data_IF_802424477230
#
_entry.id   IF_802424477230
#
_cell.length_a   1.000
_cell.length_b   1.000
_cell.length_c   1.000
_cell.angle_alpha   90.00
_cell.angle_beta   90.00
_cell.angle_gamma   90.00
#
_symmetry.space_group_name_H-M   'P 1'
#
loop_
_entity.id
_entity.type
_entity.pdbx_description
1 polymer ?
#
# COMPACT_ATOMS: atom_id res chain seq x y z
N UNK A 1 12.22 -1.87 -12.71
CA UNK A 1 10.67 -1.40 -12.86
C UNK A 1 9.97 -2.47 -11.73
N UNK A 2 10.18 -3.94 -12.05
CA UNK A 2 9.54 -4.46 -11.00
C UNK A 2 10.24 -5.23 -9.32
N UNK A 3 11.35 -5.00 -9.17
CA UNK A 3 12.11 -4.67 -7.96
C UNK A 3 11.31 -3.35 -7.49
N UNK A 4 11.47 -2.01 -8.15
CA UNK A 4 11.11 -0.85 -7.86
C UNK A 4 9.36 -0.81 -6.88
N UNK A 5 8.72 -1.78 -7.69
CA UNK A 5 7.53 -2.07 -7.35
C UNK A 5 7.49 -2.66 -6.30
N UNK A 6 8.14 -4.04 -5.87
CA UNK A 6 7.72 -4.41 -4.80
C UNK A 6 8.81 -3.67 -3.65
N UNK A 7 9.64 -3.04 -3.63
CA UNK A 7 10.12 -2.06 -2.68
C UNK A 7 8.71 -0.68 -1.99
N UNK A 8 8.16 -0.52 -3.07
CA UNK A 8 7.36 0.69 -2.61
C UNK A 8 5.88 -0.33 -1.70
N UNK A 9 5.52 -1.59 -2.44
CA UNK A 9 4.54 -2.28 -1.57
C UNK A 9 5.37 -2.84 -0.40
N UNK A 10 6.43 -2.73 0.13
CA UNK A 10 6.75 -3.11 0.59
C UNK A 10 6.95 -2.10 2.22
N UNK A 11 7.41 -0.77 1.44
CA UNK A 11 7.33 0.58 2.26
C UNK A 11 6.09 0.75 2.69
N UNK A 12 4.93 0.55 1.88
CA UNK A 12 3.76 1.01 2.08
C UNK A 12 3.32 0.09 3.61
N UNK A 13 3.47 -1.51 3.89
CA UNK A 13 3.29 -1.82 4.53
C UNK A 13 4.41 -1.89 6.04
N UNK A 14 5.27 -1.32 6.29
CA UNK A 14 5.98 -0.77 7.02
C UNK A 14 6.03 0.64 7.47
N UNK A 15 5.44 1.55 6.51
CA UNK A 15 4.82 2.91 6.74
C UNK A 15 3.64 3.02 7.39
N UNK A 16 2.37 2.17 6.84
CA UNK A 16 1.32 2.36 7.34
C UNK A 16 1.14 0.62 8.02
N UNK A 17 1.41 0.01 8.82
CA UNK A 17 0.93 -1.43 9.12
C UNK A 17 -0.53 -1.60 9.65
N UNK A 18 -0.75 -2.67 9.10
CA UNK A 18 -2.61 -3.21 9.07
C UNK A 18 -2.56 -3.46 10.45
N UNK A 19 -3.81 -3.59 11.61
CA UNK A 19 -3.73 -4.51 12.63
C UNK A 19 -3.80 -5.81 12.03
N UNK A 20 -3.21 -6.73 12.80
CA UNK A 20 -3.37 -8.32 12.34
C UNK A 20 -2.36 -8.53 11.17
N UNK A 21 -1.54 -7.75 10.69
CA UNK A 21 -0.56 -8.24 9.93
C UNK A 21 0.76 -7.44 10.21
N UNK A 22 1.78 -8.45 10.24
CA UNK A 22 3.15 -8.16 10.39
C UNK A 22 4.14 -9.06 8.96
N UNK A 23 4.56 -8.12 8.32
CA UNK A 23 5.58 -8.95 7.21
C UNK A 23 6.96 -8.32 7.59
N UNK A 24 7.84 -9.34 7.69
CA UNK A 24 9.30 -9.58 8.17
C UNK A 24 10.25 -10.14 7.13
N UNK A 25 10.47 -9.26 6.40
CA UNK A 25 11.66 -9.42 5.37
C UNK A 25 13.47 -9.09 5.95
N UNK A 26 13.50 -10.57 6.16
CA UNK A 26 14.79 -10.84 6.69
C UNK A 26 16.17 -10.84 5.62
N UNK A 27 15.68 -11.17 4.56
CA UNK A 27 16.55 -11.76 3.14
C UNK A 27 17.04 -10.26 2.35
N UNK A 28 18.39 -10.16 2.21
CA UNK A 28 19.00 -9.15 1.54
C UNK A 28 18.53 -9.29 -0.26
N UNK A 29 18.06 -10.46 -0.23
CA UNK A 29 17.68 -10.90 -2.03
C UNK A 29 16.02 -10.08 -2.50
N UNK A 30 15.49 -10.29 -1.26
CA UNK A 30 13.47 -9.56 -0.89
C UNK A 30 12.96 -10.65 -2.06
N UNK A 31 13.57 -11.85 -2.22
CA UNK A 31 12.75 -13.18 -2.75
C UNK A 31 11.60 -13.80 -2.21
N UNK A 32 11.82 -13.27 -0.68
CA UNK A 32 11.08 -14.10 0.49
C UNK A 32 10.88 -12.97 1.08
N UNK A 33 9.69 -13.30 2.32
CA UNK A 33 9.08 -12.53 3.12
C UNK A 33 8.51 -13.74 4.30
N UNK A 34 8.46 -13.20 5.80
CA UNK A 34 7.76 -14.22 6.43
C UNK A 34 6.60 -13.01 6.83
N UNK A 35 4.89 -13.44 6.80
CA UNK A 35 3.63 -12.88 6.95
C UNK A 35 3.14 -13.87 8.16
N UNK A 36 2.81 -12.85 9.00
CA UNK A 36 2.37 -13.38 10.30
C UNK A 36 0.84 -12.38 10.26
N UNK A 37 -0.04 -13.77 10.26
CA UNK A 37 -1.43 -13.00 9.90
C UNK A 37 -2.25 -13.18 11.82
N UNK A 38 -2.68 -12.45 12.37
CA UNK A 38 -3.06 -12.37 13.80
C UNK A 38 -5.05 -12.12 13.41
N UNK A 39 -5.36 -13.45 12.58
CA UNK A 39 -6.79 -13.00 13.08
C UNK A 39 -7.65 -13.01 14.73
N UNK A 40 -8.87 -12.25 14.63
CA UNK A 40 -9.15 -12.00 16.09
C UNK A 40 -10.03 -13.41 16.50
N UNK A 41 -9.48 -13.41 17.61
CA UNK A 41 -9.90 -14.52 18.29
C UNK A 41 -9.42 -16.06 18.51
N UNK A 42 -7.95 -15.93 17.42
CA UNK A 42 -7.65 -17.35 16.98
C UNK A 42 -5.96 -16.93 17.18
N UNK A 43 -5.36 -18.28 17.30
CA UNK A 43 -3.90 -18.26 17.45
C UNK A 43 -3.02 -17.12 15.93
N UNK A 44 -1.97 -16.66 15.96
CA UNK A 44 -1.56 -16.52 14.89
C UNK A 44 -0.94 -17.36 13.94
N UNK A 45 -0.99 -16.96 12.75
CA UNK A 45 -0.46 -17.93 11.98
C UNK A 45 0.80 -17.74 10.98
N UNK A 46 1.70 -18.34 10.95
CA UNK A 46 3.08 -18.08 10.47
C UNK A 46 2.71 -18.64 8.03
N UNK A 47 2.87 -17.69 7.47
CA UNK A 47 3.42 -18.14 6.19
C UNK A 47 4.48 -17.02 5.38
N UNK A 48 4.45 -17.69 4.43
CA UNK A 48 5.71 -17.64 3.97
C UNK A 48 5.64 -17.24 2.34
N UNK A 49 5.75 -15.70 2.20
CA UNK A 49 5.66 -15.12 0.57
C UNK A 49 6.94 -15.64 0.21
N UNK A 50 6.97 -15.82 -1.15
CA UNK A 50 7.90 -15.91 -2.55
C UNK A 50 7.26 -15.13 -3.49
N UNK A 51 7.94 -13.71 -3.79
CA UNK A 51 7.41 -12.51 -4.71
C UNK A 51 8.03 -13.32 -6.19
N UNK A 52 8.73 -14.25 -6.52
CA UNK A 52 8.97 -14.60 -7.37
C UNK A 52 9.64 -13.23 -8.44
N UNK A 53 10.14 -13.52 -9.87
CA UNK A 53 11.01 -12.69 -10.40
C UNK A 53 9.53 -11.65 -11.29
N UNK A 54 9.12 -12.39 -11.71
CA UNK A 54 7.54 -11.29 -12.45
C UNK A 54 6.72 -10.74 -11.38
N UNK A 55 6.98 -10.63 -10.24
CA UNK A 55 5.80 -9.77 -9.30
C UNK A 55 5.88 -8.61 -9.83
N UNK A 56 5.02 -7.74 -9.77
CA UNK A 56 3.49 -8.00 -9.83
C UNK A 56 3.06 -8.29 -11.24
N UNK A 57 3.16 -8.95 -11.98
CA UNK A 57 3.04 -9.59 -12.78
C UNK A 57 2.10 -10.95 -12.75
N UNK A 58 2.76 -11.70 -11.52
CA UNK A 58 2.12 -12.91 -11.34
C UNK A 58 1.58 -12.88 -9.88
N UNK A 59 1.10 -12.96 -9.17
CA UNK A 59 0.55 -12.87 -7.63
C UNK A 59 2.21 -13.68 -7.00
N UNK A 60 2.69 -13.70 -6.20
CA UNK A 60 2.95 -14.05 -5.26
C UNK A 60 2.83 -15.19 -5.17
N UNK A 61 3.82 -16.54 -4.50
CA UNK A 61 3.54 -17.72 -4.39
C UNK A 61 3.16 -17.29 -2.61
N UNK A 62 2.28 -17.93 -2.27
CA UNK A 62 2.39 -17.86 -0.64
C UNK A 62 1.79 -19.65 -0.05
N UNK A 63 2.88 -20.01 1.28
CA UNK A 63 2.33 -21.30 1.72
C UNK A 63 1.69 -20.73 3.16
N UNK A 64 1.45 -21.73 3.84
CA UNK A 64 1.26 -21.71 5.50
C UNK A 64 2.26 -22.74 6.01
N UNK A 65 2.37 -22.63 7.30
CA UNK A 65 3.60 -23.52 7.95
C UNK A 65 2.81 -23.57 9.05
N UNK A 66 2.05 -22.44 9.65
CA UNK A 66 1.13 -23.22 10.98
C UNK A 66 0.08 -23.93 10.00
N UNK A 67 0.04 -24.61 11.46
CA UNK A 67 -1.59 -25.73 11.12
C UNK A 67 -2.77 -25.27 11.16
N UNK A 68 -3.66 -25.47 10.27
CA UNK A 68 -5.05 -25.03 9.77
C UNK A 68 -5.52 -26.48 9.76
N UNK A 69 -7.08 -26.08 9.98
CA UNK A 69 -8.27 -26.77 9.75
C UNK A 69 -8.69 -25.80 8.75
N UNK A 70 -8.38 -26.20 7.12
CA UNK A 70 -9.40 -25.09 6.41
C UNK A 70 -9.88 -26.13 5.43
N UNK A 71 -11.17 -25.67 4.66
CA UNK A 71 -11.57 -26.34 3.75
C UNK A 71 -10.39 -26.32 2.27
N UNK A 72 -9.86 -25.03 2.33
CA UNK A 72 -9.41 -24.29 1.19
C UNK A 72 -7.60 -24.51 1.33
N UNK A 73 -7.18 -25.27 2.22
CA UNK A 73 -5.64 -25.50 2.38
C UNK A 73 -5.64 -27.01 2.33
N UNK A 74 -4.81 -27.21 1.81
CA UNK A 74 -4.17 -28.41 1.04
C UNK A 74 -2.79 -28.84 1.85
N UNK A 75 -2.23 -29.77 2.63
CA UNK A 75 -0.75 -29.09 3.56
C UNK A 75 -0.67 -27.70 3.67
N UNK A 76 0.24 -27.20 2.71
CA UNK A 76 1.21 -25.73 2.89
C UNK A 76 0.03 -24.72 1.60
N UNK A 77 -0.48 -25.48 0.61
CA UNK A 77 -1.03 -25.12 -0.18
C UNK A 77 -2.15 -24.31 0.16
N UNK A 78 -2.34 -23.07 -0.28
CA UNK A 78 -3.60 -22.16 -0.08
C UNK A 78 -4.53 -21.94 -1.56
N UNK A 79 -5.96 -22.36 -1.47
CA UNK A 79 -6.68 -22.25 -3.04
C UNK A 79 -7.31 -20.59 -2.39
N UNK A 80 -6.60 -19.77 -3.20
CA UNK A 80 -7.41 -18.15 -3.04
C UNK A 80 -6.98 -17.94 -4.66
N UNK A 81 -8.64 -17.36 -5.01
CA UNK A 81 -8.57 -16.70 -6.38
C UNK A 81 -7.67 -15.79 -6.38
N UNK A 82 -7.16 -14.55 -5.64
CA UNK A 82 -6.18 -13.58 -5.30
C UNK A 82 -5.00 -13.85 -5.47
N UNK A 83 -4.29 -15.14 -5.49
CA UNK A 83 -3.26 -15.99 -5.87
C UNK A 83 -3.18 -16.82 -7.49
N UNK A 84 -4.49 -16.78 -8.47
CA UNK A 84 -4.80 -17.35 -9.03
C UNK A 84 -4.68 -16.17 -9.94
N UNK A 85 -3.71 -15.99 -11.11
CA UNK A 85 -4.03 -15.08 -12.10
C UNK A 85 -4.85 -15.84 -13.68
N UNK A 86 -5.58 -16.69 -13.40
CA UNK A 86 -6.77 -16.72 -14.26
C UNK A 86 -7.86 -16.86 -14.25
N UNK A 87 -8.46 -16.28 -12.42
CA UNK A 87 -9.33 -16.51 -11.50
C UNK A 87 -9.63 -14.75 -10.85
N UNK A 88 -8.80 -14.43 -10.08
CA UNK A 88 -9.27 -13.00 -8.92
C UNK A 88 -7.65 -12.51 -8.94
N UNK A 89 -6.47 -12.84 -9.53
CA UNK A 89 -5.24 -11.87 -9.69
C UNK A 89 -5.10 -10.85 -11.03
N UNK A 90 -5.01 -9.61 -10.40
CA UNK A 90 -4.77 -8.66 -11.26
C UNK A 90 -3.26 -7.89 -10.68
N UNK A 91 -2.13 -7.20 -11.55
CA UNK A 91 -1.11 -6.87 -11.15
C UNK A 91 -1.69 -5.41 -10.42
N UNK A 92 -3.18 -4.94 -10.85
CA UNK A 92 -3.50 -4.09 -10.02
C UNK A 92 -3.03 -3.95 -8.30
N UNK A 93 -3.49 -4.76 -7.69
CA UNK A 93 -3.33 -5.60 -6.40
C UNK A 93 -1.71 -4.96 -5.51
N UNK A 94 -2.05 -4.39 -4.58
CA UNK A 94 -0.67 -4.34 -3.61
C UNK A 94 -0.21 -5.31 -3.34
N UNK A 95 0.08 -5.33 -2.49
CA UNK A 95 0.96 -6.25 -1.29
C UNK A 95 0.28 -6.30 0.01
N UNK A 96 0.19 -5.07 0.77
CA UNK A 96 -0.42 -4.85 1.23
C UNK A 96 -2.56 -5.61 1.33
N UNK A 97 -3.33 -5.22 -0.33
CA UNK A 97 -4.52 -5.82 0.17
C UNK A 97 -4.25 -7.24 -0.88
N UNK A 98 -3.64 -7.70 -1.21
CA UNK A 98 -2.77 -9.51 -0.78
C UNK A 98 -2.86 -9.90 0.33
N UNK A 99 -1.99 -9.18 1.25
CA UNK A 99 -2.18 -9.46 2.33
C UNK A 99 -3.48 -9.12 3.65
N UNK A 100 -4.14 -8.09 3.32
CA UNK A 100 -5.47 -7.73 3.93
C UNK A 100 -6.09 -8.95 3.52
N UNK A 101 -6.56 -9.52 2.33
CA UNK A 101 -7.38 -10.97 1.72
C UNK A 101 -7.17 -11.86 2.46
N UNK A 102 -5.99 -12.05 2.28
CA UNK A 102 -5.44 -12.93 3.79
C UNK A 102 -5.74 -13.35 4.73
N UNK A 103 -5.56 -12.57 5.59
CA UNK A 103 -5.71 -12.11 6.72
C UNK A 103 -7.57 -12.47 7.30
N UNK A 104 -8.28 -11.61 6.09
CA UNK A 104 -10.20 -12.00 6.03
C UNK A 104 -9.78 -13.51 5.50
N UNK A 105 -9.17 -14.08 4.49
CA UNK A 105 -10.25 -15.45 4.45
C UNK A 105 -9.48 -16.50 5.34
N UNK A 106 -8.27 -16.11 6.17
CA UNK A 106 -8.19 -16.81 7.54
C UNK A 106 -9.23 -16.43 8.53
N UNK A 107 -9.78 -15.16 8.64
CA UNK A 107 -10.69 -14.67 10.33
C UNK A 107 -12.43 -15.07 8.88
N UNK A 108 -12.95 -15.83 8.08
CA UNK A 108 -13.74 -15.35 7.99
C UNK A 108 -14.48 -17.28 8.50
N UNK A 109 -15.31 -17.17 8.53
CA UNK A 109 -16.78 -18.24 9.56
C UNK A 109 -16.56 -18.87 8.23
N UNK A 110 -17.24 -18.13 7.10
CA UNK A 110 -18.14 -18.55 6.41
C UNK A 110 -17.06 -18.27 4.38
N UNK A 111 -16.86 -19.41 3.89
CA UNK A 111 -15.56 -19.58 2.94
C UNK A 111 -16.44 -20.11 2.06
N UNK A 112 -16.02 -19.65 0.80
CA UNK A 112 -16.14 -19.71 -0.78
C UNK A 112 -15.45 -21.04 -1.21
N UNK A 113 -16.27 -22.15 -2.25
CA UNK A 113 -16.06 -22.75 -2.65
C UNK A 113 -15.56 -23.03 -4.00
N UNK A 114 -14.41 -23.14 -5.06
CA UNK A 114 -14.17 -23.01 -6.41
C UNK A 114 -15.33 -23.77 -6.98
N UNK A 115 -16.35 -25.00 -6.85
CA UNK A 115 -17.40 -25.48 -7.27
C UNK A 115 -18.69 -24.87 -7.15
N UNK A 116 -18.67 -23.89 -6.12
CA UNK A 116 -20.19 -23.33 -5.96
C UNK A 116 -20.53 -23.47 -4.57
N UNK A 117 -21.19 -22.61 -3.62
CA UNK A 117 -21.67 -22.78 -2.45
C UNK A 117 -21.10 -21.95 -1.00
N UNK A 118 -21.44 -21.95 -0.10
CA UNK A 118 -20.28 -21.94 1.18
C UNK A 118 -20.38 -22.61 2.37
N UNK A 119 -19.41 -23.07 2.72
CA UNK A 119 -18.86 -24.11 3.95
C UNK A 119 -18.93 -23.28 5.18
N UNK A 120 -19.38 -23.23 6.69
CA UNK A 120 -19.01 -22.46 7.59
C UNK A 120 -17.92 -23.59 8.16
N UNK A 121 -16.79 -22.61 8.42
CA UNK A 121 -15.55 -23.50 9.34
C UNK A 121 -15.55 -24.04 10.31
N UNK A 122 -16.48 -23.12 11.33
CA UNK A 122 -16.93 -24.08 12.81
C UNK A 122 -17.92 -25.55 12.50
N UNK A 123 -18.54 -25.97 11.27
CA UNK A 123 -18.65 -27.39 10.84
C UNK A 123 -17.67 -27.86 9.74
N UNK A 124 -16.67 -27.56 9.66
CA UNK A 124 -15.38 -28.50 8.84
C UNK A 124 -14.86 -28.86 10.03
N UNK A 125 -14.32 -28.11 10.96
CA UNK A 125 -13.75 -28.56 12.40
C UNK A 125 -14.50 -29.49 12.55
N UNK A 126 -15.95 -29.64 13.07
CA UNK A 126 -16.70 -30.63 13.60
C UNK A 126 -16.49 -32.34 12.50
N UNK A 127 -16.42 -32.09 11.78
CA UNK A 127 -16.46 -33.03 10.62
C UNK A 127 -15.26 -33.93 10.55
N UNK A 128 -14.29 -32.99 10.60
CA UNK A 128 -12.64 -33.29 10.42
C UNK A 128 -12.27 -33.67 11.80
N UNK A 129 -12.62 -34.40 13.33
CA UNK A 129 -12.32 -35.09 14.03
C UNK A 129 -10.71 -35.75 14.07
N UNK A 130 -9.93 -35.12 13.71
CA UNK A 130 -8.50 -35.53 13.77
C UNK A 130 -8.00 -34.68 15.03
N UNK A 131 -7.47 -35.61 16.19
CA UNK A 131 -7.52 -34.90 17.11
C UNK A 131 -6.40 -34.11 17.06
N UNK A 132 -6.21 -32.65 17.34
CA UNK A 132 -5.59 -31.51 17.36
C UNK A 132 -5.89 -31.02 18.38
N UNK A 133 -4.74 -31.39 19.53
CA UNK A 133 -5.04 -30.43 21.20
C UNK A 133 -5.09 -29.27 20.33
N UNK A 134 -5.99 -28.28 20.82
CA UNK A 134 -5.82 -26.61 20.81
C UNK A 134 -4.83 -25.82 21.09
N UNK A 135 -3.57 -26.71 21.12
CA UNK A 135 -1.92 -26.29 21.26
C UNK A 135 -2.03 -25.32 20.14
N UNK A 136 -1.11 -24.41 20.35
CA UNK A 136 -0.22 -23.53 19.10
C UNK A 136 1.07 -24.74 18.40
N UNK A 137 1.03 -25.08 17.52
CA UNK A 137 1.14 -25.86 16.25
C UNK A 137 2.82 -26.66 16.55
N UNK A 138 3.58 -25.74 17.42
CA UNK A 138 4.65 -25.36 17.75
C UNK A 138 5.71 -24.98 16.71
N UNK A 139 5.42 -24.76 15.71
CA UNK A 139 5.98 -24.68 14.48
C UNK A 139 6.91 -22.56 15.06
N UNK A 140 8.43 -22.88 14.68
CA UNK A 140 9.03 -22.33 15.00
C UNK A 140 9.99 -21.82 13.14
N UNK A 141 9.89 -20.51 13.67
CA UNK A 141 10.52 -19.41 12.16
C UNK A 141 11.88 -18.91 12.85
N UNK A 142 13.10 -19.73 12.84
CA UNK A 142 14.46 -19.11 12.90
C UNK A 142 14.55 -17.45 12.19
N UNK A 143 13.84 -17.17 11.08
CA UNK A 143 14.07 -16.16 10.36
C UNK A 143 13.15 -14.79 11.26
N UNK A 144 11.76 -15.07 11.22
CA UNK A 144 11.16 -14.04 11.90
C UNK A 144 10.71 -13.84 13.20
N UNK A 145 10.84 -15.35 14.22
CA UNK A 145 11.14 -15.75 15.29
C UNK A 145 9.66 -16.10 15.91
N UNK A 146 9.25 -16.22 14.91
CA UNK A 146 7.67 -17.07 15.59
C UNK A 146 7.68 -17.59 16.23
N UNK A 147 6.26 -18.00 16.78
CA UNK A 147 6.86 -19.43 18.19
C UNK A 147 7.75 -19.19 19.34
N UNK A 148 8.47 -18.33 19.35
CA UNK A 148 9.47 -17.96 20.64
C UNK A 148 8.54 -17.35 21.61
N UNK A 149 8.70 -17.65 22.77
CA UNK A 149 8.21 -17.12 23.84
C UNK A 149 8.51 -15.47 23.79
N UNK A 150 9.76 -14.80 23.36
CA UNK A 150 9.50 -13.57 23.53
C UNK A 150 8.52 -13.04 22.42
N UNK A 151 8.15 -13.51 20.86
CA UNK A 151 7.57 -13.19 20.19
C UNK A 151 5.61 -13.60 20.47
N UNK A 152 5.84 -14.22 21.68
CA UNK A 152 3.93 -14.25 22.22
C UNK A 152 3.62 -13.16 23.03
N UNK A 153 5.08 -12.21 22.99
CA UNK A 153 4.50 -11.41 24.00
C UNK A 153 4.46 -9.41 23.25
N UNK A 154 4.53 -10.10 22.19
CA UNK A 154 4.44 -8.71 20.97
C UNK A 154 2.94 -8.64 21.06
N UNK A 155 2.05 -7.81 21.34
CA UNK A 155 1.10 -7.68 21.71
C UNK A 155 0.45 -7.11 19.68
N UNK A 156 -0.63 -7.57 19.41
CA UNK A 156 -0.93 -6.84 18.05
C UNK A 156 -1.25 -5.41 18.43
N UNK A 157 -0.62 -4.46 17.67
CA UNK A 157 -1.05 -2.64 17.66
C UNK A 157 -2.45 -2.93 17.65
N UNK A 158 -2.98 -2.56 19.11
CA UNK A 158 -4.15 -2.25 19.09
C UNK A 158 -4.96 -1.37 18.01
N UNK A 159 -5.68 -2.24 17.91
CA UNK A 159 -6.96 -1.38 16.79
C UNK A 159 -7.10 -0.12 16.82
N UNK A 160 -6.72 0.85 15.86
CA UNK A 160 -6.88 2.41 16.42
C UNK A 160 -8.34 2.60 16.50
N UNK A 161 -8.16 2.99 18.07
CA UNK A 161 -9.46 3.46 18.57
C UNK A 161 -9.16 4.73 18.08
N UNK A 162 -10.22 5.48 17.34
CA UNK A 162 -10.11 6.39 16.81
C UNK A 162 -11.00 7.75 17.87
N UNK A 163 -9.58 7.53 18.70
CA UNK A 163 -9.71 8.44 20.07
C UNK A 163 -10.17 10.00 19.80
N UNK A 164 -11.58 10.23 19.74
CA UNK A 164 -12.57 11.63 19.39
C UNK A 164 -11.87 12.82 20.66
N UNK A 165 -10.68 12.95 19.66
CA UNK A 165 -10.26 14.46 20.26
C UNK A 165 -11.05 15.59 20.41
N UNK A 166 -11.04 15.86 22.00
CA UNK A 166 -11.86 17.22 22.25
C UNK A 166 -11.31 18.36 21.55
N UNK A 167 -12.23 18.92 20.99
CA UNK A 167 -12.04 20.10 20.77
C UNK A 167 -12.31 21.21 21.98
N UNK A 168 -10.99 21.75 21.79
CA UNK A 168 -10.45 22.41 22.81
C UNK A 168 -10.37 24.14 22.26
N UNK A 169 -10.80 24.94 22.89
CA UNK A 169 -10.39 26.40 22.24
C UNK A 169 -9.11 27.03 22.15
N UNK A 170 -8.86 27.30 20.76
CA UNK A 170 -7.71 27.70 20.92
C UNK A 170 -7.47 29.17 21.83
N UNK A 171 -6.06 28.98 22.87
CA UNK A 171 -5.47 30.67 23.30
C UNK A 171 -5.20 31.39 22.36
N UNK A 172 -5.61 32.38 22.26
CA UNK A 172 -5.13 33.85 21.93
C UNK A 172 -4.03 34.00 22.70
N UNK A 173 -2.40 34.09 21.26
CA UNK A 173 -1.11 34.75 21.88
C UNK A 173 -0.84 35.96 21.33
N UNK A 174 -0.82 36.62 22.23
CA UNK A 174 -0.29 38.04 21.90
C UNK A 174 0.83 37.93 20.98
N UNK A 175 0.58 39.10 19.95
CA UNK A 175 1.61 39.22 19.60
C UNK A 175 3.35 40.11 19.93
N UNK A 176 4.16 39.71 18.70
CA UNK A 176 5.17 40.48 19.21
C UNK A 176 5.37 41.36 17.58
N UNK A 177 5.58 42.48 17.93
CA UNK A 177 5.92 43.49 17.01
C UNK A 177 7.11 43.75 16.50
N UNK A 178 7.59 43.54 15.00
CA UNK A 178 7.98 45.23 14.83
C UNK A 178 7.80 45.33 13.34
N UNK A 179 7.64 45.94 12.40
CA UNK A 179 8.17 47.33 11.94
C UNK A 179 9.41 46.99 11.32
N UNK A 180 9.60 47.28 9.33
CA UNK A 180 8.83 47.27 8.18
C UNK A 180 10.09 48.09 7.25
N UNK A 181 9.70 47.20 5.89
CA UNK A 181 9.98 48.24 4.63
C UNK A 181 11.60 48.46 4.44
N UNK A 182 12.19 47.26 3.92
CA UNK A 182 13.21 47.53 2.83
C UNK A 182 12.93 48.41 1.36
N UNK A 183 13.80 49.52 1.30
CA UNK A 183 14.35 49.83 0.10
C UNK A 183 15.92 50.03 -0.47
N UNK A 184 15.56 49.49 -1.31
CA UNK A 184 16.76 49.33 -2.62
C UNK A 184 18.22 50.03 -1.89
N UNK A 185 19.50 49.32 -1.93
CA UNK A 185 21.39 49.80 -2.72
C UNK A 185 21.65 48.85 -2.80
N UNK A 186 23.15 49.16 -3.65
CA UNK A 186 23.54 47.57 -4.28
C UNK A 186 24.63 47.27 -3.14
N UNK A 187 25.55 46.20 -3.62
CA UNK A 187 26.09 45.34 -2.55
C UNK A 187 27.63 45.53 -2.65
N UNK A 188 28.16 45.59 -1.25
CA UNK A 188 29.61 45.83 -0.76
C UNK A 188 29.93 44.28 -0.18
N UNK A 189 31.52 44.06 -1.00
CA UNK A 189 31.57 42.63 -1.06
C UNK A 189 32.34 41.80 0.30
N UNK A 190 31.74 42.37 1.71
CA UNK A 190 32.54 42.17 2.90
C UNK A 190 31.23 42.09 4.02
N UNK A 191 30.12 41.23 3.87
CA UNK A 191 29.30 41.58 4.88
C UNK A 191 29.40 39.57 5.14
N UNK A 192 29.93 39.39 6.00
CA UNK A 192 29.17 37.30 6.59
C UNK A 192 27.98 37.01 6.24
N UNK A 193 27.86 36.05 5.98
CA UNK A 193 25.89 35.42 5.49
C UNK A 193 26.03 35.80 6.76
N UNK A 194 25.33 36.65 6.86
CA UNK A 194 24.17 36.58 8.14
C UNK A 194 22.92 35.10 8.46
N UNK A 195 23.11 34.67 8.94
CA UNK A 195 22.24 32.85 8.89
C UNK A 195 20.56 34.03 9.24
N UNK A 196 19.70 33.87 7.62
CA UNK A 196 18.92 34.71 7.86
C UNK A 196 17.77 32.99 8.73
N UNK A 197 17.16 33.54 9.60
CA UNK A 197 15.52 31.97 9.55
C UNK A 197 14.75 32.27 8.38
N UNK A 198 14.73 31.22 7.75
CA UNK A 198 13.78 31.34 6.68
C UNK A 198 12.73 30.64 7.82
N UNK A 199 11.78 31.10 7.67
CA UNK A 199 9.83 30.18 8.44
C UNK A 199 9.29 28.97 7.31
N UNK A 200 8.44 28.50 7.47
CA UNK A 200 7.85 27.78 6.38
C UNK A 200 7.31 28.49 5.37
N UNK A 201 6.15 29.55 5.86
CA UNK A 201 5.81 30.31 5.03
C UNK A 201 5.94 31.16 4.08
N UNK A 202 7.79 31.00 4.42
CA UNK A 202 8.65 32.14 3.75
C UNK A 202 8.92 31.59 2.48
N UNK A 203 8.60 29.85 2.11
CA UNK A 203 9.17 28.82 1.41
C UNK A 203 8.07 29.04 0.26
N UNK A 204 9.07 28.85 -1.00
CA UNK A 204 8.04 29.22 -2.31
C UNK A 204 7.01 28.10 -2.51
N UNK A 205 5.85 28.00 -3.19
CA UNK A 205 4.98 26.88 -3.41
C UNK A 205 5.40 25.46 -3.86
N UNK A 206 6.43 26.21 -4.71
CA UNK A 206 6.74 24.47 -5.32
C UNK A 206 8.28 23.96 -4.37
N UNK A 207 8.68 24.62 -3.36
CA UNK A 207 9.38 24.09 -2.52
C UNK A 207 8.13 22.98 -1.24
N UNK A 208 7.25 23.55 -1.04
CA UNK A 208 6.03 23.41 -0.20
C UNK A 208 5.43 21.79 -0.38
N UNK A 209 5.22 22.06 -2.73
CA UNK A 209 4.80 20.49 -3.45
C UNK A 209 5.80 19.64 -2.91
N UNK A 210 6.94 19.96 -3.07
CA UNK A 210 8.15 18.70 -3.14
C UNK A 210 8.13 18.21 -1.67
N UNK A 211 7.80 19.33 -0.62
CA UNK A 211 7.70 18.54 1.14
C UNK A 211 6.91 17.63 0.75
N UNK A 212 5.20 18.15 0.36
CA UNK A 212 4.02 17.39 0.40
C UNK A 212 4.57 15.58 0.11
N UNK A 213 5.48 16.00 -1.45
CA UNK A 213 5.80 14.75 -1.86
C UNK A 213 6.17 13.72 -1.01
N UNK A 214 6.95 13.67 0.35
CA UNK A 214 7.53 13.33 1.06
C UNK A 214 6.78 13.05 2.06
N UNK A 215 5.11 13.08 1.94
CA UNK A 215 4.52 13.18 3.41
C UNK A 215 3.34 11.72 2.77
N UNK A 216 2.94 10.79 3.67
CA UNK A 216 2.09 10.32 3.67
C UNK A 216 0.44 11.12 3.91
N UNK A 217 -0.50 10.25 3.51
CA UNK A 217 -2.26 10.77 3.06
C UNK A 217 -2.14 10.98 4.32
N UNK A 218 -2.15 10.56 5.68
CA UNK A 218 -2.43 11.16 6.65
C UNK A 218 -1.61 12.03 7.57
N UNK A 219 -0.36 12.00 7.19
CA UNK A 219 0.29 13.62 8.08
C UNK A 219 0.23 14.63 7.15
N UNK A 220 0.05 14.32 5.69
CA UNK A 220 -1.11 16.22 4.88
C UNK A 220 -2.23 16.00 4.78
N UNK A 221 -3.20 15.56 5.53
CA UNK A 221 -3.97 15.91 6.29
C UNK A 221 -4.06 16.37 7.20
N UNK A 222 -3.28 16.17 8.28
CA UNK A 222 -2.42 16.81 9.89
C UNK A 222 -1.85 18.19 9.26
N UNK A 223 -1.15 18.14 8.37
CA UNK A 223 -0.26 19.43 8.01
C UNK A 223 -1.51 20.29 7.48
N UNK A 224 -2.26 19.70 6.75
CA UNK A 224 -3.26 20.81 6.28
C UNK A 224 -4.33 21.53 7.04
N UNK A 225 -4.61 20.77 8.37
CA UNK A 225 -5.19 20.74 9.64
C UNK A 225 -4.45 21.83 10.38
N UNK A 226 -3.30 21.65 10.75
CA UNK A 226 -2.12 22.19 11.71
C UNK A 226 -2.04 23.75 10.82
N UNK A 227 -2.05 24.14 9.30
CA UNK A 227 -1.48 25.05 8.76
C UNK A 227 -2.15 25.12 7.38
N UNK A 228 -3.39 26.63 7.06
CA UNK A 228 -4.05 26.57 5.83
C UNK A 228 -2.97 26.92 4.55
N UNK A 229 -1.79 26.98 4.80
CA UNK A 229 -0.86 26.90 3.67
C UNK A 229 -0.50 25.66 2.60
N UNK A 230 -0.61 24.72 3.48
CA UNK A 230 -0.91 22.86 2.95
C UNK A 230 -2.47 22.59 2.45
N UNK A 231 -3.82 23.43 2.95
CA UNK A 231 -4.77 23.61 2.62
C UNK A 231 -5.08 24.02 1.13
N UNK A 232 -4.32 25.18 1.31
CA UNK A 232 -4.30 25.69 0.11
C UNK A 232 -3.50 25.49 -1.50
N UNK A 233 -2.78 25.10 -1.29
CA UNK A 233 -1.29 24.13 -2.19
C UNK A 233 -2.46 22.85 -2.28
N UNK A 234 -2.96 22.03 -1.36
CA UNK A 234 -3.98 20.91 -1.74
C UNK A 234 -4.77 21.51 -2.98
N UNK A 235 -5.43 22.56 -2.27
CA UNK A 235 -6.98 22.49 -3.45
C UNK A 235 -6.51 23.24 -4.96
N UNK A 236 -5.57 24.32 -4.96
CA UNK A 236 -4.23 24.83 -5.87
C UNK A 236 -3.85 24.21 -7.10
N UNK A 237 -3.24 22.74 -6.17
CA UNK A 237 -2.23 22.09 -7.65
C UNK A 237 -2.72 20.57 -7.65
N UNK A 238 -3.94 20.37 -7.29
CA UNK A 238 -4.82 19.38 -7.36
C UNK A 238 -3.92 17.98 -6.44
N UNK A 239 -3.21 17.99 -5.31
CA UNK A 239 -1.88 17.26 -5.35
C UNK A 239 -2.80 15.77 -4.56
N UNK A 240 -4.08 15.83 -4.33
CA UNK A 240 -4.60 14.34 -4.32
C UNK A 240 -4.80 13.48 -5.26
N UNK A 241 -5.57 14.25 -6.77
CA UNK A 241 -5.51 13.77 -7.73
C UNK A 241 -4.38 13.28 -8.39
N UNK A 242 -3.50 14.07 -8.33
CA UNK A 242 -1.89 14.06 -8.98
C UNK A 242 -1.16 12.72 -8.37
N UNK A 243 -1.57 12.55 -7.38
CA UNK A 243 -0.91 11.62 -6.31
C UNK A 243 -1.95 9.92 -6.37
N UNK A 244 -2.93 10.25 -7.33
CA UNK A 244 -3.61 9.11 -7.40
C UNK A 244 -3.46 8.86 -9.06
N UNK A 245 -2.93 9.18 -9.95
CA UNK A 245 -2.46 9.24 -11.24
C UNK A 245 -1.52 8.60 -11.35
N UNK A 246 -1.40 7.26 -10.87
CA UNK A 246 -0.86 6.61 -11.35
C UNK A 246 -1.07 5.17 -12.00
N UNK A 247 0.35 4.38 -12.71
CA UNK A 247 0.43 3.16 -13.22
C UNK A 247 -0.69 2.25 -12.45
N UNK A 248 -1.21 1.55 -12.57
CA UNK A 248 -1.77 0.42 -11.95
C UNK A 248 -1.01 -0.68 -11.76
N UNK A 249 -0.19 -1.02 -12.61
CA UNK A 249 0.69 -2.18 -12.67
C UNK A 249 1.75 -1.85 -11.72
N UNK A 250 2.21 -0.72 -12.25
CA UNK A 250 3.77 0.13 -11.33
C UNK A 250 3.59 0.83 -10.17
N UNK A 251 2.29 1.04 -9.89
CA UNK A 251 2.40 2.40 -8.74
C UNK A 251 3.23 3.23 -8.92
N UNK A 252 3.37 4.02 -9.85
CA UNK A 252 4.31 4.98 -10.83
C UNK A 252 3.60 5.86 -10.98
N UNK A 253 3.73 7.16 -10.45
CA UNK A 253 3.03 8.44 -11.24
C UNK A 253 3.68 8.65 -12.75
N UNK A 254 3.15 9.74 -13.32
CA UNK A 254 3.68 10.38 -14.48
C UNK A 254 5.36 10.73 -13.98
N UNK A 255 5.98 11.63 -13.21
CA UNK A 255 7.04 12.03 -13.28
C UNK A 255 8.05 11.37 -13.36
N UNK A 256 7.37 10.00 -12.82
CA UNK A 256 9.00 9.08 -13.79
C UNK A 256 8.13 7.73 -15.00
N UNK A 257 7.04 8.33 -15.16
CA UNK A 257 6.66 6.74 -16.19
C UNK A 257 5.63 7.70 -17.32
N UNK A 258 5.56 7.35 -18.56
CA UNK A 258 4.51 7.63 -19.27
C UNK A 258 3.17 7.44 -19.12
N UNK A 259 2.34 7.87 -18.85
CA UNK A 259 0.99 7.68 -18.71
C UNK A 259 -0.30 7.38 -19.84
N UNK A 260 -0.62 6.56 -20.07
CA UNK A 260 -2.02 6.30 -20.83
C UNK A 260 -3.04 5.58 -20.53
N UNK A 261 -3.84 5.04 -21.20
CA UNK A 261 -4.82 4.17 -20.78
C UNK A 261 -4.72 2.59 -22.40
N UNK A 262 -5.32 1.73 -21.52
CA UNK A 262 -5.78 0.62 -22.59
C UNK A 262 -6.49 0.87 -23.14
N UNK A 263 -6.36 0.76 -24.92
CA UNK A 263 -7.93 0.85 -25.54
C UNK A 263 -7.80 -0.39 -26.03
N UNK A 264 -9.22 -0.86 -26.68
CA UNK A 264 -8.92 -2.05 -27.60
C UNK A 264 -10.31 -1.26 -28.77
N UNK A 265 -9.56 -1.37 -30.19
CA UNK A 265 -10.40 -1.01 -31.00
C UNK A 265 -11.37 -2.41 -31.83
N UNK A 266 -13.04 -2.00 -31.35
CA UNK A 266 -13.42 -2.87 -32.36
C UNK A 266 -14.29 -2.24 -33.44
N UNK A 267 -13.77 -2.28 -34.60
CA UNK A 267 -14.20 -2.05 -35.94
C UNK A 267 -14.56 -0.31 -36.10
N UNK A 268 -15.40 0.17 -35.36
CA UNK A 268 -15.66 2.08 -35.27
C UNK A 268 -15.54 2.22 -34.12
N UNK A 269 -15.72 1.43 -33.06
CA UNK A 269 -15.55 1.86 -31.27
C UNK A 269 -14.54 1.86 -31.09
N UNK A 270 -14.08 2.59 -29.46
CA UNK A 270 -12.73 2.44 -28.97
C UNK A 270 -13.71 1.67 -27.63
N UNK A 271 -13.32 0.71 -26.96
CA UNK A 271 -13.48 0.04 -25.85
C UNK A 271 -12.13 0.74 -24.69
N UNK A 272 -12.37 0.44 -23.57
CA UNK A 272 -11.55 0.88 -22.73
C UNK A 272 -12.10 1.01 -21.03
N UNK A 273 -11.93 0.90 -20.17
CA UNK A 273 -12.18 1.18 -18.83
C UNK A 273 -11.31 2.44 -18.22
N UNK A 274 -10.84 3.05 -19.29
CA UNK A 274 -9.93 4.22 -18.45
C UNK A 274 -8.80 3.91 -17.31
N UNK A 275 -8.54 3.16 -17.28
CA UNK A 275 -7.62 2.37 -16.37
C UNK A 275 -6.30 2.80 -16.59
N UNK A 276 -5.28 3.68 -15.50
CA UNK A 276 -4.34 4.47 -16.05
C UNK A 276 -3.02 3.44 -16.08
N UNK A 277 -2.43 2.97 -17.30
CA UNK A 277 -1.11 2.00 -17.72
C UNK A 277 0.01 3.17 -18.00
N UNK A 278 1.03 2.83 -17.37
CA UNK A 278 2.47 2.54 -18.32
C UNK A 278 2.68 2.14 -19.65
N UNK A 279 3.29 3.34 -20.02
CA UNK A 279 3.90 2.68 -21.54
C UNK A 279 5.09 1.84 -20.92
N UNK A 280 5.59 1.36 -20.20
CA UNK A 280 6.31 0.32 -19.74
C UNK A 280 6.13 -1.01 -19.80
N UNK A 281 4.36 -0.88 -18.52
CA UNK A 281 3.71 -2.04 -18.60
C UNK A 281 3.03 -2.62 -19.61
N UNK A 282 3.07 -1.33 -20.38
CA UNK A 282 1.65 -2.28 -22.14
C UNK A 282 3.21 -2.66 -22.49
N UNK A 283 4.03 -2.04 -23.09
CA UNK A 283 5.04 -2.36 -24.10
C UNK A 283 6.31 -3.72 -23.72
N UNK A 284 6.96 -3.56 -22.55
CA UNK A 284 7.96 -4.02 -21.93
C UNK A 284 7.61 -5.70 -20.83
N UNK A 285 6.20 -4.87 -20.29
CA UNK A 285 5.94 -6.28 -19.24
C UNK A 285 4.51 -6.80 -20.05
N UNK A 286 4.36 -6.64 -21.41
CA UNK A 286 2.94 -7.38 -21.81
C UNK A 286 1.79 -7.27 -20.98
N UNK A 287 1.26 -6.08 -20.55
CA UNK A 287 0.11 -6.13 -19.50
C UNK A 287 -0.43 -5.83 -20.66
N UNK A 288 -1.89 -6.45 -20.88
CA UNK A 288 -2.96 -6.54 -21.97
C UNK A 288 -4.31 -6.61 -21.10
N UNK A 289 -4.41 -6.24 -19.99
CA UNK A 289 -5.68 -6.54 -19.39
C UNK A 289 -5.87 -5.48 -18.26
N UNK A 290 -7.03 -5.50 -18.57
CA UNK A 290 -7.41 -4.14 -17.09
C UNK A 290 -7.62 -4.45 -15.82
N UNK A 291 -7.96 -3.66 -14.94
CA UNK A 291 -8.20 -4.06 -13.48
C UNK A 291 -9.05 -5.05 -13.50
N UNK A 292 -10.42 -4.84 -14.23
CA UNK A 292 -11.36 -5.36 -14.54
C UNK A 292 -11.25 -6.85 -15.28
N UNK A 293 -10.25 -6.49 -15.80
CA UNK A 293 -10.19 -7.71 -17.01
C UNK A 293 -10.56 -7.64 -18.21
N UNK A 294 -10.78 -6.73 -18.64
CA UNK A 294 -11.40 -6.06 -20.26
C UNK A 294 -9.74 -6.34 -21.13
N UNK A 295 -9.62 -6.91 -22.25
CA UNK A 295 -8.56 -6.92 -22.94
C UNK A 295 -8.49 -5.70 -23.33
N UNK A 296 -7.53 -5.35 -24.07
CA UNK A 296 -6.68 -4.09 -24.75
C UNK A 296 -5.81 -4.33 -25.24
N UNK A 297 -5.43 -4.27 -27.04
CA UNK A 297 -4.21 -4.07 -27.71
C UNK A 297 -3.74 -2.94 -28.27
N UNK A 298 -3.61 -2.06 -28.01
CA UNK A 298 -3.85 -0.81 -27.69
C UNK A 298 -3.17 -0.01 -26.55
N UNK A 299 -2.18 1.14 -26.99
CA UNK A 299 -1.75 2.58 -25.61
C UNK A 299 -1.89 3.39 -26.05
N UNK A 300 -2.50 4.10 -25.58
CA UNK A 300 -3.36 5.66 -26.00
C UNK A 300 -2.33 6.30 -24.52
N UNK A 301 -1.72 7.25 -25.49
CA UNK A 301 -0.82 8.38 -24.52
C UNK A 301 -1.85 9.41 -24.00
N UNK A 302 -1.68 9.61 -22.31
CA UNK A 302 -2.11 10.56 -21.60
C UNK A 302 -1.19 11.83 -22.09
N UNK A 303 -2.23 13.31 -22.42
CA UNK A 303 -0.85 14.35 -22.95
C UNK A 303 -1.32 14.85 -21.22
N UNK A 304 -0.20 14.45 -20.13
CA UNK A 304 -0.09 15.25 -18.77
C UNK A 304 0.70 16.22 -19.28
N UNK A 305 0.37 17.96 -18.75
CA UNK A 305 1.05 19.01 -18.78
C UNK A 305 1.18 19.21 -17.69
N UNK A 306 2.62 19.45 -17.42
CA UNK A 306 2.89 20.08 -15.47
C UNK A 306 2.12 21.28 -15.35
N UNK A 307 1.88 21.82 -15.99
CA UNK A 307 0.90 23.19 -16.01
C UNK A 307 -0.60 22.90 -15.58
N UNK A 308 -1.29 22.40 -15.80
CA UNK A 308 -2.53 21.80 -16.18
C UNK A 308 -3.03 20.99 -15.30
#
# INVERSE_FOLDING_TARGET
MLRQRLLRDVAELENSPYPGIRLDIKDSSLHTACLILSPEGENPLHLTINFGDDYPIKPPQITIQSVVDHPNVYDDYICASILNTQEGYTPAYTLNGICIQMLSFFASDMIEQDYGGTVSRKGHDASYQCGTDQGFDGYRCAKCGFGDEASARRRPVPGAELADIPVSDAPSHEGITFLRQAKTTTPDPSKALKRQKLLLIDLPNELLVLITEHMDEQSLFIAARAWNGFSRLLASHNLLQVREMQCYTLKAGFKTHKLGVGVYIERRSIQSEFDIISEDAFTKLGVRRSVQGLYFDNWLPLPLSENH
#
